data_IF_922710602064
#
_entry.id   IF_922710602064
#
_cell.length_a   1.000
_cell.length_b   1.000
_cell.length_c   1.000
_cell.angle_alpha   90.00
_cell.angle_beta   90.00
_cell.angle_gamma   90.00
#
_symmetry.space_group_name_H-M   'P 1'
#
loop_
_entity.id
_entity.type
_entity.pdbx_description
1 polymer ?
#
# COMPACT_ATOMS: atom_id res chain seq x y z
N UNK A 1 58.82 -9.23 65.20
CA UNK A 1 58.90 -10.38 64.74
C UNK A 1 57.85 -11.22 64.56
N UNK A 2 57.89 -11.39 63.57
CA UNK A 2 56.60 -12.47 63.08
C UNK A 2 57.28 -13.20 61.91
N UNK A 3 57.45 -14.51 62.06
CA UNK A 3 57.50 -15.54 60.85
C UNK A 3 56.72 -15.54 60.37
N UNK A 4 56.52 -16.08 58.50
CA UNK A 4 55.61 -16.46 57.63
C UNK A 4 56.41 -17.85 57.18
N UNK A 5 55.37 -18.44 57.46
CA UNK A 5 55.69 -20.03 57.53
C UNK A 5 55.28 -20.22 55.78
N UNK A 6 56.20 -20.56 54.91
CA UNK A 6 55.71 -21.09 53.37
C UNK A 6 55.57 -22.07 53.34
N UNK A 7 54.53 -22.88 53.39
CA UNK A 7 53.96 -23.85 53.07
C UNK A 7 53.97 -24.62 51.29
N UNK A 8 55.29 -25.29 51.04
CA UNK A 8 55.42 -25.83 49.27
C UNK A 8 53.97 -26.42 48.91
N UNK A 9 53.66 -26.61 48.51
CA UNK A 9 52.57 -27.77 48.02
C UNK A 9 52.97 -28.39 46.87
N UNK A 10 53.40 -29.26 46.56
CA UNK A 10 54.06 -30.12 45.59
C UNK A 10 52.39 -30.46 44.89
N UNK A 11 52.45 -30.07 43.86
CA UNK A 11 51.13 -30.85 43.09
C UNK A 11 51.94 -31.94 41.91
N UNK A 12 51.34 -33.26 42.14
CA UNK A 12 51.48 -34.07 41.01
C UNK A 12 50.89 -34.29 40.03
N UNK A 13 51.31 -34.12 38.70
CA UNK A 13 50.80 -33.96 37.39
C UNK A 13 50.37 -35.40 37.05
N UNK A 14 49.66 -35.87 37.18
CA UNK A 14 49.02 -37.10 36.62
C UNK A 14 48.74 -36.78 35.12
N UNK A 15 49.74 -37.11 34.35
CA UNK A 15 49.52 -36.96 32.42
C UNK A 15 48.28 -38.46 32.22
N UNK A 16 47.07 -37.16 31.75
CA UNK A 16 46.29 -38.23 31.13
C UNK A 16 45.99 -37.88 29.60
N UNK A 17 46.61 -38.92 29.05
CA UNK A 17 46.62 -38.98 27.58
C UNK A 17 45.03 -38.76 26.62
N UNK A 18 45.16 -37.27 26.49
CA UNK A 18 44.16 -36.75 25.55
C UNK A 18 44.28 -37.77 24.42
N UNK A 19 43.08 -38.41 24.54
CA UNK A 19 43.03 -39.30 23.03
C UNK A 19 41.73 -38.14 22.25
N UNK A 20 43.06 -37.72 21.40
CA UNK A 20 41.59 -36.31 19.96
C UNK A 20 40.69 -37.71 19.83
N UNK A 21 39.29 -37.70 20.43
CA UNK A 21 38.93 -37.80 18.84
C UNK A 21 38.38 -36.75 17.96
N UNK A 22 38.82 -37.18 16.37
CA UNK A 22 38.56 -36.23 15.76
C UNK A 22 37.39 -36.79 15.09
N UNK A 23 36.23 -36.34 15.77
CA UNK A 23 34.57 -35.99 15.23
C UNK A 23 34.82 -35.68 13.93
N UNK A 24 34.35 -36.27 12.84
CA UNK A 24 34.02 -35.71 11.61
C UNK A 24 33.50 -34.89 11.75
N UNK A 25 33.18 -33.33 11.70
CA UNK A 25 31.49 -33.05 11.16
C UNK A 25 30.97 -33.51 9.57
N UNK A 26 30.72 -34.18 9.77
CA UNK A 26 30.06 -34.24 8.37
C UNK A 26 29.38 -32.79 7.86
N UNK A 27 29.58 -32.49 6.96
CA UNK A 27 29.10 -31.14 6.34
C UNK A 27 28.41 -31.89 5.86
N UNK A 28 26.82 -31.30 6.78
CA UNK A 28 25.44 -31.19 5.73
C UNK A 28 25.26 -30.42 4.39
N UNK A 29 25.65 -30.68 3.32
CA UNK A 29 25.11 -29.93 2.30
C UNK A 29 23.35 -29.64 2.70
N UNK A 30 23.28 -28.37 2.92
CA UNK A 30 21.42 -27.82 2.46
C UNK A 30 21.68 -27.97 1.34
N UNK A 31 21.09 -28.81 0.60
CA UNK A 31 20.30 -28.49 -0.60
C UNK A 31 18.77 -27.39 -0.22
N UNK A 32 19.48 -26.52 -0.79
CA UNK A 32 18.37 -25.17 -0.76
C UNK A 32 17.92 -25.77 -2.20
N UNK A 33 16.97 -26.15 -2.31
CA UNK A 33 15.80 -26.35 -3.62
C UNK A 33 15.34 -24.80 -3.59
N UNK A 34 15.79 -23.96 -4.25
CA UNK A 34 14.96 -23.04 -5.04
C UNK A 34 13.55 -23.45 -5.63
N UNK A 35 12.12 -23.35 -5.27
CA UNK A 35 11.45 -23.44 -5.34
C UNK A 35 10.91 -22.47 -6.54
N UNK A 36 11.05 -22.07 -7.87
CA UNK A 36 10.73 -20.96 -8.10
C UNK A 36 8.91 -21.29 -8.28
N UNK A 37 8.21 -20.49 -7.63
CA UNK A 37 6.82 -20.23 -8.26
C UNK A 37 6.46 -20.11 -9.14
N UNK A 38 5.33 -21.04 -9.74
CA UNK A 38 5.09 -21.47 -10.99
C UNK A 38 4.14 -19.81 -11.70
N UNK A 39 4.75 -19.35 -12.47
CA UNK A 39 4.28 -17.98 -13.18
C UNK A 39 2.62 -17.96 -13.11
N UNK A 40 2.18 -17.22 -12.98
CA UNK A 40 0.68 -16.61 -12.43
C UNK A 40 0.52 -16.21 -13.53
N UNK A 41 -0.20 -17.12 -14.61
CA UNK A 41 -0.81 -16.63 -15.66
C UNK A 41 -2.16 -15.95 -15.72
N UNK A 42 -2.65 -15.19 -16.63
CA UNK A 42 -3.63 -14.44 -16.53
C UNK A 42 -5.28 -15.37 -16.27
N UNK A 43 -5.03 -17.18 -16.48
CA UNK A 43 -5.83 -17.86 -16.48
C UNK A 43 -5.91 -18.57 -15.02
N UNK A 44 -4.78 -18.13 -14.22
CA UNK A 44 -5.15 -18.33 -12.78
C UNK A 44 -5.38 -17.55 -11.88
N UNK A 45 -6.16 -16.36 -12.47
CA UNK A 45 -6.53 -15.32 -11.16
C UNK A 45 -8.00 -16.18 -10.55
N UNK A 46 -8.32 -15.71 -9.33
CA UNK A 46 -9.16 -16.48 -8.01
C UNK A 46 -10.70 -15.69 -9.04
N UNK A 47 -12.07 -16.98 -8.84
CA UNK A 47 -12.68 -16.41 -9.66
C UNK A 47 -13.32 -14.96 -9.29
N UNK A 48 -12.76 -14.70 -7.78
CA UNK A 48 -13.31 -13.42 -7.21
C UNK A 48 -12.51 -11.92 -8.07
N UNK A 49 -12.08 -12.52 -8.79
CA UNK A 49 -11.09 -11.09 -9.86
C UNK A 49 -12.10 -11.27 -11.15
N UNK A 50 -13.06 -10.89 -11.74
CA UNK A 50 -13.48 -10.99 -12.79
C UNK A 50 -12.33 -10.35 -14.02
N UNK A 51 -12.24 -10.77 -15.30
CA UNK A 51 -11.12 -10.03 -16.07
C UNK A 51 -11.83 -9.11 -16.30
N UNK A 52 -11.06 -7.75 -16.73
CA UNK A 52 -11.67 -6.52 -16.62
C UNK A 52 -12.94 -6.74 -17.77
N UNK A 53 -13.95 -6.28 -17.59
CA UNK A 53 -15.02 -6.54 -18.99
C UNK A 53 -15.24 -5.25 -19.67
N UNK A 54 -15.70 -5.04 -20.69
CA UNK A 54 -16.29 -3.64 -21.62
C UNK A 54 -16.20 -3.09 -20.81
N UNK A 55 -17.32 -3.39 -19.92
CA UNK A 55 -18.25 -2.22 -18.72
C UNK A 55 -17.15 -1.19 -18.50
N UNK A 56 -16.54 -1.99 -17.58
CA UNK A 56 -15.16 -1.09 -16.99
C UNK A 56 -14.81 0.21 -17.46
N UNK A 57 -15.13 1.48 -16.70
CA UNK A 57 -15.24 2.96 -16.95
C UNK A 57 -13.26 2.42 -17.60
N UNK A 58 -13.26 3.03 -18.63
CA UNK A 58 -11.86 2.94 -19.04
C UNK A 58 -11.06 4.07 -18.04
N UNK A 59 -10.02 3.77 -18.10
CA UNK A 59 -8.84 4.89 -17.36
C UNK A 59 -7.86 5.64 -18.70
N UNK A 60 -7.49 6.72 -18.70
CA UNK A 60 -6.33 7.18 -19.11
C UNK A 60 -5.25 5.95 -19.58
N UNK A 61 -4.54 5.92 -20.57
CA UNK A 61 -3.55 5.27 -21.34
C UNK A 61 -2.09 6.46 -20.96
N UNK A 62 -2.47 7.41 -20.55
CA UNK A 62 -0.94 8.23 -20.04
C UNK A 62 -0.47 7.88 -18.70
N UNK A 63 1.00 8.31 -17.93
CA UNK A 63 1.51 7.72 -16.93
C UNK A 63 0.24 8.54 -15.58
N UNK A 64 0.13 7.37 -15.02
CA UNK A 64 -0.22 7.89 -13.57
C UNK A 64 0.44 8.71 -12.62
N UNK A 65 -0.29 9.84 -13.02
CA UNK A 65 1.03 10.97 -11.83
C UNK A 65 1.66 10.78 -10.58
N UNK A 66 -0.04 9.94 -9.84
CA UNK A 66 0.28 9.48 -8.46
C UNK A 66 0.87 8.31 -7.82
N UNK A 67 1.10 7.62 -8.84
CA UNK A 67 2.01 6.64 -8.90
C UNK A 67 3.00 6.54 -7.82
N UNK A 68 2.97 5.98 -6.65
CA UNK A 68 4.65 5.96 -5.63
C UNK A 68 4.79 7.50 -5.48
N UNK A 69 4.14 8.40 -5.48
CA UNK A 69 4.78 9.50 -5.10
C UNK A 69 3.90 9.72 -3.32
N UNK A 70 4.76 10.86 -2.73
CA UNK A 70 4.16 10.85 -1.69
C UNK A 70 2.81 11.57 -1.73
N UNK A 71 1.82 11.03 -0.61
CA UNK A 71 0.85 10.62 0.01
C UNK A 71 0.37 11.30 1.70
N UNK A 72 -0.61 11.97 1.55
CA UNK A 72 -1.15 12.04 2.80
C UNK A 72 -2.33 12.09 3.38
N UNK A 73 -2.75 11.68 4.52
CA UNK A 73 -4.64 11.41 4.63
C UNK A 73 -4.59 12.16 5.91
N UNK A 74 -5.58 12.31 6.73
CA UNK A 74 -5.93 12.35 8.40
C UNK A 74 -5.69 10.99 8.55
N UNK A 75 -6.46 10.73 10.18
CA UNK A 75 -6.82 9.48 10.62
C UNK A 75 -7.37 8.62 9.96
N UNK A 76 -6.35 7.25 9.75
CA UNK A 76 -7.13 5.94 8.91
C UNK A 76 -7.43 4.82 9.93
N UNK A 77 -8.19 3.92 9.30
CA UNK A 77 -7.77 2.30 10.65
C UNK A 77 -7.27 1.39 10.25
N UNK A 78 -6.69 1.43 11.45
CA UNK A 78 -5.65 -0.11 11.68
C UNK A 78 -4.64 -0.27 10.82
N UNK A 79 -4.61 -0.82 9.64
CA UNK A 79 -3.32 -1.08 8.74
C UNK A 79 -3.81 -0.51 7.20
N UNK A 80 -5.21 0.34 7.60
CA UNK A 80 -5.51 1.06 6.05
C UNK A 80 -5.28 1.96 5.68
N UNK A 81 -4.11 1.87 5.39
CA UNK A 81 -2.88 3.28 5.70
C UNK A 81 -3.43 4.13 4.20
N UNK A 82 -2.58 5.64 4.30
CA UNK A 82 -3.02 6.45 2.75
C UNK A 82 -1.63 6.35 1.93
N UNK A 83 -0.80 5.44 2.10
CA UNK A 83 0.18 4.97 0.76
C UNK A 83 -0.38 3.31 0.41
N UNK A 84 -1.76 3.08 0.73
CA UNK A 84 -1.86 1.83 -0.16
C UNK A 84 -2.82 2.21 -1.26
N UNK A 85 -2.96 3.59 -1.67
CA UNK A 85 -3.96 4.19 -2.67
C UNK A 85 -3.10 4.43 -4.13
N UNK A 86 -1.86 4.24 -3.95
CA UNK A 86 -0.95 4.84 -5.09
C UNK A 86 0.29 3.52 -5.17
N UNK A 87 0.11 2.41 -4.09
CA UNK A 87 0.87 1.89 -4.78
C UNK A 87 0.56 0.47 -5.90
N UNK A 88 0.03 1.04 -6.63
CA UNK A 88 -0.58 0.10 -7.88
C UNK A 88 -1.07 -0.95 -7.58
N UNK A 89 -1.66 -1.46 -6.76
CA UNK A 89 -2.52 -2.32 -6.27
C UNK A 89 -4.04 -2.26 -5.83
N UNK A 90 -4.80 -3.03 -6.07
CA UNK A 90 -6.38 -2.44 -5.61
C UNK A 90 -6.42 -3.91 -4.97
N UNK A 91 -5.83 -4.64 -4.58
CA UNK A 91 -6.16 -5.65 -3.23
C UNK A 91 -5.54 -5.27 -1.89
N UNK A 92 -4.93 -3.91 -1.72
CA UNK A 92 -4.61 -2.91 -0.45
C UNK A 92 -6.04 -1.74 -0.74
N UNK A 93 -5.98 -1.08 0.32
CA UNK A 93 -6.79 -0.01 0.19
C UNK A 93 -6.81 0.99 1.72
N UNK A 94 -6.88 2.19 1.25
CA UNK A 94 -6.93 3.00 2.70
C UNK A 94 -8.70 2.99 2.75
N UNK A 95 -8.78 3.34 4.17
CA UNK A 95 -10.09 3.60 5.24
C UNK A 95 -9.43 4.88 6.08
N UNK A 96 -10.87 5.59 5.96
CA UNK A 96 -10.59 7.04 6.93
C UNK A 96 -10.78 6.76 8.05
N UNK A 97 -11.13 7.16 9.29
CA UNK A 97 -11.87 6.87 10.89
C UNK A 97 -13.43 7.72 10.75
N UNK A 98 -13.81 8.53 9.34
CA UNK A 98 -14.88 9.29 9.52
C UNK A 98 -14.97 10.10 8.16
N UNK A 99 -16.06 11.03 8.53
CA UNK A 99 -15.92 12.37 7.95
C UNK A 99 -16.02 13.70 8.66
N UNK A 100 -15.70 14.42 7.39
CA UNK A 100 -14.73 14.47 6.10
C UNK A 100 -13.36 13.89 5.89
N UNK A 101 -13.19 13.71 4.91
CA UNK A 101 -11.68 12.68 4.86
C UNK A 101 -11.57 13.41 3.54
N UNK A 102 -10.11 12.94 4.13
CA UNK A 102 -8.89 13.86 2.72
C UNK A 102 -7.69 13.39 2.58
N UNK A 103 -7.25 13.26 1.52
CA UNK A 103 -6.27 12.80 0.90
C UNK A 103 -5.88 13.37 0.05
N UNK A 104 -4.26 13.99 0.09
CA UNK A 104 -3.13 14.25 -0.42
C UNK A 104 -2.27 14.25 -1.28
N UNK A 105 -2.26 14.14 -2.48
CA UNK A 105 -0.94 13.94 -3.39
C UNK A 105 0.12 15.02 -3.58
N UNK A 106 1.23 14.91 -3.13
CA UNK A 106 2.46 15.60 -3.56
C UNK A 106 3.30 15.28 -4.80
N UNK A 107 3.16 15.81 -6.16
CA UNK A 107 3.17 15.09 -7.30
C UNK A 107 4.65 15.33 -7.16
N UNK A 108 5.21 16.25 -6.61
CA UNK A 108 6.64 16.22 -6.90
C UNK A 108 6.97 17.07 -8.44
N UNK A 109 6.11 17.92 -9.10
CA UNK A 109 6.43 18.56 -10.26
C UNK A 109 5.47 19.23 -10.24
N UNK A 110 5.01 20.09 -11.09
CA UNK A 110 4.07 20.92 -11.54
C UNK A 110 3.26 20.41 -13.37
N UNK A 111 1.76 19.57 -12.93
CA UNK A 111 1.12 19.36 -14.15
C UNK A 111 0.29 20.09 -14.65
N UNK A 112 -0.34 19.85 -15.67
CA UNK A 112 -1.89 20.45 -16.03
C UNK A 112 -2.67 19.08 -15.97
N UNK A 113 -2.90 18.95 -14.78
CA UNK A 113 -4.36 17.69 -14.02
C UNK A 113 -5.45 18.11 -14.95
N UNK A 114 -6.15 17.48 -15.46
CA UNK A 114 -7.54 17.21 -15.84
C UNK A 114 -8.67 15.78 -15.62
N UNK A 115 -7.63 14.57 -15.32
CA UNK A 115 -8.22 13.44 -14.96
C UNK A 115 -8.16 13.33 -13.36
N UNK A 116 -9.00 12.46 -12.35
CA UNK A 116 -8.73 11.41 -11.42
C UNK A 116 -9.55 10.42 -11.63
N UNK A 117 -9.04 9.46 -11.34
CA UNK A 117 -9.59 7.97 -10.96
C UNK A 117 -9.79 7.54 -9.53
N UNK A 118 -11.07 6.82 -9.16
CA UNK A 118 -10.40 6.21 -7.71
C UNK A 118 -11.10 5.09 -7.59
N UNK A 119 -10.29 3.74 -7.41
CA UNK A 119 -10.62 2.42 -7.25
C UNK A 119 -10.76 1.95 -6.35
N UNK A 120 -11.91 1.38 -6.04
CA UNK A 120 -11.83 0.16 -5.00
C UNK A 120 -11.53 -1.05 -5.82
N UNK A 121 -11.51 -2.30 -4.69
CA UNK A 121 -11.04 -3.45 -4.72
C UNK A 121 -12.37 -4.20 -5.87
N UNK A 122 -11.75 -4.94 -6.79
CA UNK A 122 -12.63 -4.68 -7.92
C UNK A 122 -13.76 -6.24 -7.95
N UNK A 123 -12.90 -7.04 -6.61
CA UNK A 123 -14.02 -8.15 -6.38
C UNK A 123 -15.74 -7.78 -5.74
N UNK A 124 -16.62 -9.22 -6.22
CA UNK A 124 -17.79 -8.93 -6.28
C UNK A 124 -17.83 -9.03 -4.93
N UNK A 125 -17.54 -9.44 -3.76
CA UNK A 125 -17.53 -9.49 -2.25
C UNK A 125 -17.12 -7.96 -1.33
N UNK A 126 -16.98 -7.01 -2.54
CA UNK A 126 -17.22 -5.10 -2.22
C UNK A 126 -18.32 -5.09 -2.59
N UNK A 127 -19.48 -5.15 -1.72
CA UNK A 127 -20.63 -4.29 -1.68
C UNK A 127 -20.85 -3.02 -3.11
N UNK A 128 -21.82 -2.65 -3.39
CA UNK A 128 -22.24 -1.54 -4.15
C UNK A 128 -22.53 -0.45 -3.46
N UNK A 129 -21.96 0.96 -3.38
CA UNK A 129 -21.60 2.00 -2.67
C UNK A 129 -22.14 2.67 -3.50
N UNK A 130 -22.40 3.97 -2.95
CA UNK A 130 -22.15 5.11 -3.13
C UNK A 130 -21.39 6.29 -2.15
N UNK A 131 -20.29 6.70 -2.58
CA UNK A 131 -19.02 8.16 -2.22
C UNK A 131 -19.30 9.39 -2.64
N UNK A 132 -19.45 10.28 -1.60
CA UNK A 132 -19.35 11.93 -2.69
C UNK A 132 -17.84 12.51 -2.47
N UNK A 133 -17.44 12.59 -3.24
CA UNK A 133 -16.02 13.12 -3.84
C UNK A 133 -16.33 14.23 -4.80
N UNK A 134 -15.18 15.38 -3.97
CA UNK A 134 -14.33 16.99 -4.33
C UNK A 134 -13.56 16.19 -4.76
N UNK A 135 -12.83 17.34 -5.97
CA UNK A 135 -11.20 17.07 -5.92
C UNK A 135 -10.72 19.06 -6.29
N UNK A 136 -9.75 18.83 -5.66
CA UNK A 136 -9.09 20.11 -5.14
C UNK A 136 -7.62 20.04 -5.22
N UNK A 137 -7.06 21.23 -6.27
CA UNK A 137 -5.70 21.42 -6.32
C UNK A 137 -5.06 22.82 -6.06
N UNK A 138 -3.78 22.81 -5.88
CA UNK A 138 -2.74 23.84 -5.56
C UNK A 138 -1.26 23.36 -5.96
N UNK A 139 -0.94 24.52 -6.36
CA UNK A 139 0.71 25.09 -6.56
C UNK A 139 1.35 24.90 -5.37
N UNK A 140 0.91 25.25 -4.21
CA UNK A 140 2.04 25.30 -3.12
C UNK A 140 1.89 24.45 -1.54
N UNK A 141 0.55 23.45 -1.49
CA UNK A 141 0.55 22.52 -0.93
C UNK A 141 -0.51 22.65 0.63
N UNK A 142 -0.68 24.23 0.19
CA UNK A 142 -1.59 25.08 1.64
C UNK A 142 -3.13 25.64 0.69
N UNK A 143 -2.96 26.37 -0.23
CA UNK A 143 -4.05 27.13 -0.97
C UNK A 143 -4.52 25.82 -1.82
N UNK A 144 -5.65 25.59 -1.47
CA UNK A 144 -6.31 24.73 -2.35
C UNK A 144 -7.32 25.25 -3.26
N UNK A 145 -7.60 24.72 -4.20
CA UNK A 145 -8.88 25.44 -5.11
C UNK A 145 -9.63 24.09 -5.90
N UNK A 146 -11.01 24.31 -5.95
CA UNK A 146 -11.79 23.06 -6.15
C UNK A 146 -11.71 23.54 -7.77
N UNK A 147 -11.26 22.00 -8.23
CA UNK A 147 -10.94 21.60 -9.47
C UNK A 147 -12.53 20.66 -10.31
N UNK A 148 -13.01 19.85 -9.13
CA UNK A 148 -13.88 19.11 -9.25
C UNK A 148 -15.51 19.70 -8.04
N UNK A 149 -16.20 19.78 -8.30
CA UNK A 149 -17.39 19.68 -6.98
C UNK A 149 -17.63 18.87 -6.69
N UNK A 150 -18.31 18.26 -5.66
CA UNK A 150 -18.61 17.54 -4.66
C UNK A 150 -19.81 16.45 -5.37
N UNK A 151 -19.68 15.43 -6.14
CA UNK A 151 -20.70 15.00 -6.84
C UNK A 151 -20.70 13.71 -5.85
N UNK A 152 -21.83 12.26 -6.30
CA UNK A 152 -21.98 11.47 -6.15
C UNK A 152 -21.53 10.47 -6.92
N UNK A 153 -20.59 9.52 -6.57
CA UNK A 153 -20.50 8.50 -7.52
C UNK A 153 -20.52 6.95 -7.33
N UNK A 154 -20.97 6.40 -8.10
CA UNK A 154 -21.40 4.61 -7.71
C UNK A 154 -20.36 4.03 -7.93
N UNK A 155 -20.11 3.05 -7.00
CA UNK A 155 -19.08 1.95 -7.22
C UNK A 155 -19.40 0.97 -7.40
N UNK A 156 -19.61 -0.17 -8.23
CA UNK A 156 -19.91 -1.07 -8.21
C UNK A 156 -18.86 -2.12 -8.89
N UNK A 157 -18.68 -3.27 -8.48
CA UNK A 157 -17.87 -4.78 -9.19
C UNK A 157 -18.12 -4.80 -10.38
N UNK A 158 -19.23 -4.77 -10.74
CA UNK A 158 -19.90 -5.07 -12.23
C UNK A 158 -19.24 -3.88 -13.53
N UNK A 159 -19.08 -2.95 -12.62
CA UNK A 159 -18.18 -2.00 -13.71
C UNK A 159 -16.83 -1.63 -13.16
N UNK A 160 -16.07 -2.42 -12.52
CA UNK A 160 -14.74 -2.79 -12.07
C UNK A 160 -14.76 -1.95 -10.99
N UNK A 161 -15.36 -1.78 -9.77
CA UNK A 161 -15.50 -1.09 -8.77
C UNK A 161 -14.56 0.44 -9.04
N UNK A 162 -14.88 1.44 -9.73
CA UNK A 162 -14.23 2.83 -10.66
C UNK A 162 -14.84 3.43 -10.79
N UNK A 163 -14.39 4.72 -10.69
CA UNK A 163 -15.12 5.87 -10.97
C UNK A 163 -13.86 6.63 -11.57
N UNK A 164 -14.32 7.90 -12.35
CA UNK A 164 -13.16 9.10 -13.72
C UNK A 164 -14.08 9.98 -13.13
N UNK A 165 -13.21 11.12 -13.24
CA UNK A 165 -13.90 12.73 -12.48
C UNK A 165 -13.07 14.05 -13.42
N UNK A 166 -13.28 13.82 -14.43
CA UNK A 166 -12.78 15.25 -15.37
C UNK A 166 -13.30 16.39 -15.19
N UNK A 167 -12.41 17.41 -15.24
CA UNK A 167 -12.40 18.35 -14.84
C UNK A 167 -11.52 19.34 -16.05
N UNK A 168 -11.94 20.92 -15.80
CA UNK A 168 -11.13 21.49 -16.93
C UNK A 168 -9.41 21.28 -16.42
N UNK A 169 -8.40 21.29 -17.86
CA UNK A 169 -7.22 21.36 -17.37
C UNK A 169 -6.54 22.24 -15.68
N UNK A 170 -6.21 22.33 -14.97
CA UNK A 170 -5.63 22.73 -13.94
C UNK A 170 -4.51 22.49 -13.27
N UNK A 171 -3.45 23.71 -12.89
CA UNK A 171 -2.13 23.76 -12.78
C UNK A 171 -1.79 23.08 -11.40
N UNK A 172 -1.29 22.03 -11.37
CA UNK A 172 -1.10 21.51 -9.58
C UNK A 172 0.06 20.97 -9.57
N UNK A 173 0.52 21.45 -8.27
CA UNK A 173 1.72 20.39 -7.78
C UNK A 173 1.08 19.00 -6.42
N UNK A 174 0.07 19.88 -6.29
CA UNK A 174 -0.44 19.07 -5.00
C UNK A 174 -1.85 18.83 -5.75
N UNK A 175 -2.27 17.61 -5.30
CA UNK A 175 -3.97 17.29 -5.50
C UNK A 175 -4.70 16.04 -4.77
N UNK A 176 -5.52 16.81 -4.39
CA UNK A 176 -6.03 16.85 -2.77
C UNK A 176 -7.64 16.44 -3.05
N UNK A 177 -8.35 15.19 -2.74
CA UNK A 177 -9.43 14.18 -2.68
C UNK A 177 -10.17 14.72 -1.34
N UNK A 178 -11.16 14.87 -1.95
CA UNK A 178 -12.17 15.21 -0.64
C UNK A 178 -13.10 13.89 -0.80
N UNK A 179 -13.74 13.22 0.34
CA UNK A 179 -14.48 12.45 0.23
C UNK A 179 -15.43 13.20 1.38
N UNK A 180 -17.08 12.71 1.33
CA UNK A 180 -17.98 13.66 2.58
C UNK A 180 -19.08 12.43 2.93
N UNK A 181 -18.82 11.58 2.05
CA UNK A 181 -20.01 10.26 2.46
C UNK A 181 -19.12 9.24 1.58
N UNK A 182 -19.83 8.25 2.39
CA UNK A 182 -19.73 6.74 2.06
C UNK A 182 -21.18 5.88 2.63
N UNK A 183 -21.49 5.25 1.65
CA UNK A 183 -22.71 3.90 2.10
C UNK A 183 -22.83 2.79 1.97
N UNK A 184 -21.78 2.43 2.48
CA UNK A 184 -21.50 1.06 2.98
C UNK A 184 -21.52 1.12 4.24
N UNK A 185 -21.93 -0.47 4.29
CA UNK A 185 -22.84 -0.97 5.80
C UNK A 185 -21.68 -1.25 6.39
N UNK A 186 -20.59 -1.25 6.00
CA UNK A 186 -19.28 -2.16 6.84
C UNK A 186 -18.26 -1.31 7.21
N UNK A 187 -18.59 0.26 6.77
CA UNK A 187 -17.39 1.19 7.31
C UNK A 187 -18.31 2.41 7.50
N UNK A 188 -17.22 3.24 9.03
CA UNK A 188 -18.00 4.42 8.62
C UNK A 188 -16.85 5.67 8.12
N UNK A 189 -16.24 5.04 7.21
CA UNK A 189 -15.18 5.95 6.77
C UNK A 189 -15.16 5.81 5.11
N UNK A 190 -14.39 6.90 4.37
CA UNK A 190 -14.05 6.73 3.08
C UNK A 190 -13.32 5.71 2.41
N UNK A 191 -12.84 5.12 1.48
CA UNK A 191 -12.14 4.41 1.03
C UNK A 191 -11.94 4.24 -0.48
N UNK A 192 -10.72 3.73 -0.42
CA UNK A 192 -10.07 4.08 -1.51
C UNK A 192 -8.96 3.08 -2.27
N UNK A 193 -8.51 1.71 -3.07
CA UNK A 193 -7.74 0.92 -3.22
C UNK A 193 -6.61 1.79 -4.39
N UNK A 194 -7.21 2.30 -4.98
CA UNK A 194 -6.09 3.13 -5.91
C UNK A 194 -6.42 4.62 -6.42
N UNK A 195 -5.91 5.16 -6.38
CA UNK A 195 -6.39 6.96 -6.68
C UNK A 195 -5.62 7.21 -8.04
N UNK A 196 -5.27 7.32 -9.22
CA UNK A 196 -4.98 7.72 -10.27
C UNK A 196 -5.13 9.19 -10.71
N UNK A 197 -3.88 10.03 -10.63
CA UNK A 197 -4.23 11.40 -11.35
C UNK A 197 -3.67 11.30 -12.89
N UNK A 198 -4.19 12.17 -13.13
CA UNK A 198 -3.71 12.44 -15.30
C UNK A 198 -3.91 13.85 -15.87
N UNK A 199 -2.93 14.10 -16.74
CA UNK A 199 -2.85 15.32 -17.38
C UNK A 199 -4.14 15.42 -18.50
#
# INVERSE_FOLDING_TARGET
MKRVLTIILAALLLAIPCFSVCEEAEEIETIVTIVTAPEQTQAQRPPCFPDPADDYIPLPESENLAQGKPVKSGAHTDVYVDKNVNDGRTDTYWESKGFPAEITFDLQGLYSVSTVAVCLNPSSIWEPRIQEIAVQVSLDGESFTEAAAPVKYQFDAATGNRIRIDFDPAKAAFVKIVFTLNTSSRTGGAQAAEICIYE
#
